data_IF_892430860483
#
_entry.id   IF_892430860483
#
_cell.length_a   1.000
_cell.length_b   1.000
_cell.length_c   1.000
_cell.angle_alpha   90.00
_cell.angle_beta   90.00
_cell.angle_gamma   90.00
#
_symmetry.space_group_name_H-M   'P 1'
#
loop_
_entity.id
_entity.type
_entity.pdbx_description
1 polymer ?
#
# COMPACT_ATOMS: atom_id res chain seq x y z
N UNK A 1 -1.21 40.41 -25.93
CA UNK A 1 -2.22 39.79 -24.36
C UNK A 1 -1.90 37.78 -24.85
N UNK A 2 -1.84 37.58 -23.52
CA UNK A 2 -1.94 36.05 -23.99
C UNK A 2 -2.98 35.53 -23.51
N UNK A 3 -3.54 34.67 -24.31
CA UNK A 3 -4.80 33.89 -24.55
C UNK A 3 -4.52 32.13 -24.85
N UNK A 4 -4.48 31.92 -23.23
CA UNK A 4 -4.10 30.31 -22.84
C UNK A 4 -5.65 29.35 -23.28
N UNK A 5 -6.80 30.04 -23.29
CA UNK A 5 -7.94 29.33 -23.70
C UNK A 5 -7.60 28.29 -25.18
N UNK A 6 -6.60 29.16 -26.21
CA UNK A 6 -6.71 28.44 -27.31
C UNK A 6 -6.03 27.32 -27.17
N UNK A 7 -5.48 26.52 -26.48
CA UNK A 7 -5.55 25.23 -26.29
C UNK A 7 -6.67 24.18 -25.27
N UNK A 8 -7.45 25.20 -24.92
CA UNK A 8 -8.61 24.73 -24.36
C UNK A 8 -9.81 24.50 -24.96
N UNK A 9 -10.12 24.67 -26.65
CA UNK A 9 -11.28 25.46 -27.38
C UNK A 9 -11.38 23.81 -27.87
N UNK A 10 -10.98 22.77 -27.60
CA UNK A 10 -11.89 21.65 -27.92
C UNK A 10 -11.33 20.16 -27.40
N UNK A 11 -12.13 19.33 -27.49
CA UNK A 11 -11.18 17.85 -26.45
C UNK A 11 -9.67 17.40 -27.47
N UNK A 12 -9.52 17.24 -28.70
CA UNK A 12 -8.80 17.29 -29.56
C UNK A 12 -7.42 17.83 -29.21
N UNK A 13 -7.48 19.50 -28.91
CA UNK A 13 -6.29 20.12 -28.79
C UNK A 13 -5.96 19.98 -27.23
N UNK A 14 -7.15 19.59 -26.46
CA UNK A 14 -6.96 19.21 -24.57
C UNK A 14 -6.48 18.21 -24.34
N UNK A 15 -6.68 17.01 -25.49
CA UNK A 15 -6.20 15.60 -25.49
C UNK A 15 -4.61 15.44 -25.99
N UNK A 16 -4.38 16.33 -27.01
CA UNK A 16 -3.07 16.68 -27.81
C UNK A 16 -1.92 17.31 -26.63
N UNK A 17 -2.29 18.45 -25.91
CA UNK A 17 -1.11 19.16 -25.12
C UNK A 17 -1.54 18.92 -23.34
N UNK A 18 -2.06 17.22 -23.62
CA UNK A 18 -2.38 16.63 -22.05
C UNK A 18 -0.58 16.29 -21.55
N UNK A 19 -0.39 16.54 -20.36
CA UNK A 19 0.99 16.68 -20.14
C UNK A 19 0.82 14.91 -18.67
N UNK A 20 -0.14 15.04 -18.43
CA UNK A 20 0.12 13.85 -16.85
C UNK A 20 -1.06 12.93 -17.48
N UNK A 21 -0.65 11.63 -17.85
CA UNK A 21 -1.82 10.34 -17.96
C UNK A 21 -1.71 9.56 -16.43
N UNK A 22 -2.57 8.43 -16.90
CA UNK A 22 -2.53 7.24 -16.12
C UNK A 22 -3.13 6.50 -16.59
N UNK A 23 -2.51 4.99 -16.23
CA UNK A 23 -2.30 3.81 -16.98
C UNK A 23 -2.87 2.99 -16.11
N UNK A 24 -3.20 1.97 -16.94
CA UNK A 24 -3.55 0.66 -15.66
C UNK A 24 -2.46 0.04 -14.91
N UNK A 25 -1.35 -0.35 -15.29
CA UNK A 25 0.13 -0.67 -15.35
C UNK A 25 0.64 0.30 -14.03
N UNK A 26 0.21 1.50 -13.74
CA UNK A 26 0.52 2.04 -12.68
C UNK A 26 -0.28 1.80 -11.24
N UNK A 27 -0.88 0.85 -11.18
CA UNK A 27 -2.32 0.88 -10.53
C UNK A 27 -1.91 -0.30 -9.65
N UNK A 28 -2.05 -0.52 -8.80
CA UNK A 28 -1.88 -1.76 -7.22
C UNK A 28 -2.75 -1.90 -6.70
N UNK A 29 -3.66 -2.65 -6.52
CA UNK A 29 -4.84 -2.92 -5.79
C UNK A 29 -4.44 -3.97 -4.69
N UNK A 30 -4.93 -3.74 -3.32
CA UNK A 30 -4.51 -4.10 -2.03
C UNK A 30 -5.98 -5.31 -1.72
N UNK A 31 -4.99 -6.62 -0.98
CA UNK A 31 -6.12 -6.99 -1.13
C UNK A 31 -6.25 -7.95 0.45
N UNK A 32 -7.14 -8.63 1.18
CA UNK A 32 -6.77 -8.56 2.26
C UNK A 32 -7.37 -10.19 2.23
N UNK A 33 -6.62 -11.44 2.82
CA UNK A 33 -6.85 -12.66 3.06
C UNK A 33 -6.41 -13.19 4.49
N UNK A 34 -7.83 -13.40 4.66
CA UNK A 34 -8.24 -14.06 6.08
C UNK A 34 -8.05 -16.02 6.49
N UNK A 35 -7.66 -16.15 7.61
CA UNK A 35 -7.45 -17.48 7.86
C UNK A 35 -8.44 -18.62 7.99
N UNK A 36 -8.82 -19.46 7.24
CA UNK A 36 -10.34 -19.64 7.76
C UNK A 36 -10.72 -20.14 6.09
N UNK A 37 -12.50 -20.77 6.35
CA UNK A 37 -12.62 -21.67 5.60
C UNK A 37 -13.66 -20.82 4.92
N UNK A 38 -14.19 -20.80 3.43
CA UNK A 38 -15.67 -20.28 3.13
C UNK A 38 -15.76 -18.72 3.53
N UNK A 39 -14.70 -17.63 3.83
CA UNK A 39 -15.06 -16.54 3.79
C UNK A 39 -14.88 -15.36 2.86
N UNK A 40 -16.25 -14.50 2.75
CA UNK A 40 -16.09 -13.03 1.89
C UNK A 40 -16.76 -12.13 3.00
N UNK A 41 -16.20 -11.73 3.43
CA UNK A 41 -16.65 -10.84 4.94
C UNK A 41 -16.23 -9.16 4.42
N UNK A 42 -17.56 -8.68 4.00
CA UNK A 42 -17.61 -7.15 3.56
C UNK A 42 -16.82 -6.05 4.83
N UNK A 43 -16.16 -5.57 3.99
CA UNK A 43 -15.70 -4.40 4.96
C UNK A 43 -16.46 -2.99 5.30
N UNK A 44 -17.36 -3.44 6.29
CA UNK A 44 -18.46 -2.16 6.12
C UNK A 44 -18.10 -0.97 5.81
N UNK A 45 -16.83 -0.32 6.74
CA UNK A 45 -15.90 1.19 6.58
C UNK A 45 -15.89 0.95 5.10
N UNK A 46 -15.64 0.28 4.01
CA UNK A 46 -14.92 0.44 2.55
C UNK A 46 -15.69 -0.37 1.48
N UNK A 47 -17.00 -0.10 0.86
CA UNK A 47 -17.96 -0.67 -0.28
C UNK A 47 -17.20 -1.29 -0.97
N UNK A 48 -17.44 -2.19 -1.36
CA UNK A 48 -17.38 -3.97 -2.20
C UNK A 48 -15.52 -4.01 -2.06
N UNK A 49 -14.87 -3.63 -0.78
CA UNK A 49 -13.76 -4.22 -0.31
C UNK A 49 -14.00 -5.71 0.65
N UNK A 50 -13.19 -6.33 0.53
CA UNK A 50 -13.84 -7.87 0.89
C UNK A 50 -12.22 -8.38 1.69
N UNK A 51 -12.35 -9.14 2.96
CA UNK A 51 -11.87 -10.06 3.59
C UNK A 51 -11.94 -11.36 2.91
N UNK A 52 -10.84 -12.47 2.48
CA UNK A 52 -11.02 -13.68 1.59
C UNK A 52 -10.17 -14.76 2.27
N UNK A 53 -10.89 -15.80 2.29
CA UNK A 53 -10.37 -16.88 3.03
C UNK A 53 -9.66 -17.72 1.20
N UNK A 54 -8.67 -18.19 1.39
CA UNK A 54 -7.79 -19.33 -0.10
C UNK A 54 -9.02 -19.97 0.19
N UNK A 55 -9.72 -20.78 -0.20
CA UNK A 55 -10.57 -20.78 -1.08
C UNK A 55 -11.49 -20.24 -1.70
N UNK A 56 -11.87 -19.00 -1.24
CA UNK A 56 -12.48 -17.69 -2.03
C UNK A 56 -12.05 -16.85 -2.73
N UNK A 57 -10.61 -16.69 -2.47
CA UNK A 57 -9.64 -16.11 -3.65
C UNK A 57 -9.40 -15.72 -4.75
N UNK A 58 -10.09 -16.90 -4.87
CA UNK A 58 -10.16 -17.05 -6.93
C UNK A 58 -11.01 -16.13 -7.19
N UNK A 59 -12.00 -15.68 -6.22
CA UNK A 59 -13.48 -14.72 -6.90
C UNK A 59 -12.67 -13.15 -6.71
N UNK A 60 -12.01 -12.69 -6.00
CA UNK A 60 -10.92 -11.68 -6.56
C UNK A 60 -10.00 -11.64 -7.52
N UNK A 61 -9.48 -12.89 -7.73
CA UNK A 61 -8.07 -12.57 -8.46
C UNK A 61 -8.60 -12.83 -10.02
N UNK A 62 -9.64 -13.64 -10.00
CA UNK A 62 -10.19 -13.51 -11.85
C UNK A 62 -10.13 -12.44 -12.06
N UNK A 63 -10.87 -11.30 -11.31
CA UNK A 63 -10.91 -10.08 -11.65
C UNK A 63 -9.85 -9.07 -11.75
N UNK A 64 -9.22 -9.45 -10.91
CA UNK A 64 -7.84 -8.89 -11.60
C UNK A 64 -7.18 -9.26 -12.14
N UNK A 65 -7.10 -10.38 -12.79
CA UNK A 65 -6.40 -10.91 -13.51
C UNK A 65 -6.97 -10.22 -14.96
N UNK A 66 -7.89 -10.11 -15.07
CA UNK A 66 -8.86 -9.31 -16.34
C UNK A 66 -8.36 -8.37 -16.38
N UNK A 67 -8.28 -7.06 -14.87
CA UNK A 67 -8.15 -5.84 -15.33
C UNK A 67 -7.15 -5.27 -15.99
N UNK A 68 -6.00 -5.89 -16.32
CA UNK A 68 -4.68 -5.77 -16.90
C UNK A 68 -3.90 -4.34 -15.95
N UNK A 69 -4.52 -4.68 -14.65
CA UNK A 69 -3.21 -3.79 -13.76
C UNK A 69 -2.16 -4.29 -13.24
N UNK A 70 -1.31 -3.37 -12.39
CA UNK A 70 0.14 -4.16 -12.43
C UNK A 70 0.17 -4.90 -11.48
N UNK A 71 -0.31 -5.21 -10.13
CA UNK A 71 -0.39 -6.29 -9.28
C UNK A 71 -1.59 -6.10 -8.30
N UNK A 72 -0.65 -6.49 -7.33
CA UNK A 72 -1.88 -6.76 -5.82
C UNK A 72 -0.57 -6.38 -4.30
N UNK A 73 -1.85 -5.78 -3.41
CA UNK A 73 -0.55 -6.12 -2.02
C UNK A 73 -1.21 -6.30 -1.37
N UNK A 74 -0.88 -7.54 -0.35
CA UNK A 74 -1.68 -8.59 -0.15
C UNK A 74 -1.22 -8.28 1.47
N UNK A 75 -2.44 -8.27 2.33
CA UNK A 75 -1.89 -8.41 4.05
C UNK A 75 -2.74 -9.74 4.81
N UNK A 76 -2.28 -10.16 5.16
CA UNK A 76 -2.42 -11.42 5.74
C UNK A 76 -3.62 -11.01 7.41
N UNK A 77 -4.52 -12.01 7.72
CA UNK A 77 -5.48 -11.69 8.94
C UNK A 77 -5.60 -13.20 9.35
N UNK A 78 -4.48 -13.20 10.44
CA UNK A 78 -4.33 -14.41 11.14
C UNK A 78 -5.47 -14.38 12.55
N UNK A 79 -5.90 -15.60 12.24
CA UNK A 79 -6.70 -16.50 14.16
C UNK A 79 -6.26 -16.03 14.91
N UNK A 80 -4.86 -16.16 14.72
CA UNK A 80 -3.71 -16.34 16.67
C UNK A 80 -3.30 -15.09 16.43
N UNK A 81 -3.34 -14.44 17.63
CA UNK A 81 -2.47 -12.97 17.54
C UNK A 81 -1.65 -13.16 19.14
N UNK A 82 -0.38 -13.04 19.31
CA UNK A 82 0.30 -12.91 20.00
C UNK A 82 1.25 -11.44 20.24
N UNK A 83 2.23 -11.62 21.50
CA UNK A 83 3.03 -10.36 21.79
C UNK A 83 4.10 -10.30 20.62
N UNK A 84 4.64 -11.15 20.08
CA UNK A 84 5.89 -11.44 19.70
C UNK A 84 5.19 -11.69 17.53
N UNK A 85 3.73 -11.44 17.33
CA UNK A 85 3.75 -11.98 15.80
C UNK A 85 4.11 -13.01 15.53
N UNK A 86 4.08 -14.33 15.82
CA UNK A 86 4.29 -15.22 15.82
C UNK A 86 4.19 -15.81 14.29
N UNK A 87 2.99 -15.81 13.74
CA UNK A 87 2.44 -15.91 12.62
C UNK A 87 2.70 -14.99 11.58
N UNK A 88 3.40 -14.08 11.77
CA UNK A 88 3.86 -12.94 10.56
C UNK A 88 4.90 -13.80 9.92
N UNK A 89 5.88 -14.62 10.76
CA UNK A 89 7.05 -15.38 10.05
C UNK A 89 7.04 -16.76 9.96
N UNK A 90 6.18 -17.47 10.13
CA UNK A 90 5.48 -18.73 9.83
C UNK A 90 5.50 -18.61 8.73
N UNK A 91 6.45 -20.03 8.22
CA UNK A 91 6.80 -20.82 7.13
C UNK A 91 4.96 -21.17 6.19
N UNK A 92 3.96 -21.12 7.37
CA UNK A 92 2.41 -21.56 6.92
C UNK A 92 1.65 -20.65 7.54
N UNK A 93 2.16 -19.74 7.59
CA UNK A 93 0.90 -17.99 7.92
C UNK A 93 0.13 -17.87 6.73
N UNK A 94 -0.96 -17.26 6.69
CA UNK A 94 -1.85 -17.18 5.97
C UNK A 94 -0.98 -16.41 4.74
N UNK A 95 -0.60 -15.40 5.15
CA UNK A 95 -0.34 -14.12 3.86
C UNK A 95 0.70 -15.73 2.67
N UNK A 96 2.00 -16.10 3.55
CA UNK A 96 2.60 -17.22 2.89
C UNK A 96 1.82 -18.50 2.35
N UNK A 97 1.22 -18.85 3.20
CA UNK A 97 -0.03 -20.04 1.91
C UNK A 97 -0.67 -18.97 0.66
N UNK A 98 -1.26 -18.20 0.96
CA UNK A 98 -1.78 -17.26 0.00
C UNK A 98 -0.76 -16.46 -1.36
N UNK A 99 0.15 -16.36 -0.68
CA UNK A 99 1.55 -15.86 -2.18
C UNK A 99 1.73 -17.27 -2.53
N UNK A 100 1.73 -18.25 -2.16
CA UNK A 100 1.98 -19.50 -2.80
C UNK A 100 1.44 -19.98 -3.99
N UNK A 101 -0.16 -19.79 -3.16
CA UNK A 101 -1.59 -20.14 -4.36
C UNK A 101 -1.69 -19.89 -5.29
N UNK A 102 -1.45 -17.88 -5.34
CA UNK A 102 -1.35 -16.95 -6.01
C UNK A 102 -0.48 -17.37 -7.41
N UNK A 103 1.13 -17.45 -6.87
CA UNK A 103 1.97 -17.98 -7.50
C UNK A 103 1.54 -19.21 -8.45
N UNK A 104 1.19 -20.18 -7.76
CA UNK A 104 0.93 -21.58 -8.84
C UNK A 104 -0.24 -21.10 -9.50
N UNK A 105 -1.40 -20.89 -9.16
CA UNK A 105 -2.23 -20.51 -10.15
C UNK A 105 -2.36 -19.20 -11.17
N UNK A 106 -1.97 -17.96 -10.90
CA UNK A 106 -1.46 -16.29 -11.79
C UNK A 106 -0.48 -16.39 -11.66
N UNK A 107 0.71 -17.00 -12.51
CA UNK A 107 2.16 -17.04 -12.08
C UNK A 107 2.77 -15.44 -12.59
N UNK A 108 1.94 -15.03 -13.48
CA UNK A 108 2.30 -13.46 -14.45
C UNK A 108 1.78 -12.47 -12.85
N UNK A 109 0.76 -12.78 -11.81
CA UNK A 109 0.48 -11.87 -11.25
C UNK A 109 1.48 -11.14 -10.43
N UNK A 110 1.56 -9.85 -10.13
CA UNK A 110 2.80 -9.29 -9.50
C UNK A 110 2.74 -9.14 -8.14
N UNK A 111 3.01 -9.39 -7.21
CA UNK A 111 2.48 -9.61 -5.88
C UNK A 111 3.76 -8.73 -4.87
N UNK A 112 3.70 -7.83 -4.16
CA UNK A 112 3.71 -6.90 -3.31
C UNK A 112 3.27 -7.30 -1.92
N UNK A 113 4.64 -7.96 -0.97
CA UNK A 113 3.90 -8.69 0.43
C UNK A 113 4.50 -7.58 1.47
N UNK A 114 3.14 -6.78 2.21
CA UNK A 114 3.35 -5.88 3.42
C UNK A 114 4.20 -6.81 4.57
N UNK A 115 5.34 -5.67 4.99
CA UNK A 115 5.93 -6.49 6.47
C UNK A 115 5.32 -5.70 7.07
N UNK A 116 4.96 -5.84 8.57
CA UNK A 116 4.60 -5.51 9.27
C UNK A 116 4.07 -6.36 10.36
N UNK A 117 4.23 -5.83 11.77
CA UNK A 117 3.53 -6.84 12.97
C UNK A 117 2.27 -6.32 13.32
N UNK A 118 1.75 -5.47 13.11
CA UNK A 118 0.49 -4.60 13.49
C UNK A 118 -0.98 -6.32 13.21
N UNK A 119 -0.69 -6.48 11.96
CA UNK A 119 -1.89 -7.59 12.05
C UNK A 119 -1.52 -9.17 12.91
N UNK A 120 -0.90 -9.33 13.27
CA UNK A 120 0.06 -10.31 13.94
C UNK A 120 0.10 -10.38 15.47
N UNK A 121 0.05 -9.11 15.84
CA UNK A 121 0.29 -8.59 17.03
C UNK A 121 -1.18 -8.83 17.76
N UNK A 122 -1.34 -9.10 18.96
CA UNK A 122 -2.37 -9.68 19.98
C UNK A 122 -2.70 -7.50 20.67
N UNK A 123 -1.76 -6.97 20.60
CA UNK A 123 -2.17 -5.36 21.08
C UNK A 123 -1.99 -4.43 19.78
N UNK A 124 -1.90 -4.87 18.64
CA UNK A 124 -2.13 -4.43 17.09
C UNK A 124 -1.21 -3.34 16.89
N UNK A 125 0.07 -3.17 17.65
CA UNK A 125 1.42 -1.96 17.30
C UNK A 125 1.97 -2.70 16.31
N UNK A 126 3.07 -2.00 15.36
CA UNK A 126 3.53 -2.49 14.70
C UNK A 126 5.17 -3.11 15.24
N UNK A 127 5.57 -3.05 15.99
CA UNK A 127 6.50 -3.44 16.53
C UNK A 127 6.27 -4.34 18.16
N UNK A 128 7.74 -4.95 18.64
CA UNK A 128 7.47 -5.07 20.15
C UNK A 128 7.63 -4.08 21.18
N UNK A 129 6.52 -4.63 22.10
CA UNK A 129 6.52 -3.91 23.08
C UNK A 129 6.85 -4.25 24.59
N UNK A 130 6.93 -2.94 25.31
CA UNK A 130 7.40 -3.35 26.65
C UNK A 130 6.95 -2.11 27.54
N UNK A 131 5.74 -2.68 28.42
CA UNK A 131 5.07 -1.61 28.89
C UNK A 131 4.10 -0.93 27.97
N UNK A 132 4.09 0.49 27.51
CA UNK A 132 3.82 0.90 26.57
C UNK A 132 4.64 1.67 25.54
N UNK A 133 5.98 1.05 25.89
CA UNK A 133 6.89 1.51 24.41
C UNK A 133 6.94 0.94 23.67
N UNK A 134 7.04 0.95 22.03
CA UNK A 134 7.53 0.05 21.26
C UNK A 134 9.22 0.19 21.21
N UNK A 135 9.28 -0.86 20.96
CA UNK A 135 11.04 -0.92 21.11
C UNK A 135 11.28 -1.65 19.58
N UNK A 136 12.33 -0.36 19.10
CA UNK A 136 12.75 -0.32 17.64
C UNK A 136 13.46 -1.24 17.73
N UNK A 137 14.84 -1.51 18.20
CA UNK A 137 15.93 -2.42 17.69
C UNK A 137 15.21 -3.82 18.31
N UNK A 138 14.40 -4.30 19.25
CA UNK A 138 13.98 -5.36 19.13
C UNK A 138 12.68 -5.83 18.37
N UNK A 139 12.41 -4.79 17.60
CA UNK A 139 11.41 -5.49 16.77
C UNK A 139 12.07 -5.98 14.88
N UNK A 140 12.97 -5.16 14.94
CA UNK A 140 13.96 -5.29 13.33
C UNK A 140 14.38 -7.06 13.09
N UNK A 141 14.81 -7.67 14.03
CA UNK A 141 14.60 -9.26 13.91
C UNK A 141 13.77 -9.74 13.54
N UNK A 142 12.31 -9.17 14.00
CA UNK A 142 11.11 -9.99 13.68
C UNK A 142 10.61 -9.53 12.51
N UNK A 143 10.71 -8.51 11.95
CA UNK A 143 10.69 -7.87 10.37
C UNK A 143 11.80 -8.70 9.70
N UNK A 144 12.93 -9.02 9.31
CA UNK A 144 13.50 -9.27 9.10
C UNK A 144 13.46 -11.21 8.64
N UNK A 145 13.03 -11.60 10.17
CA UNK A 145 12.35 -13.02 9.56
C UNK A 145 11.32 -13.19 8.75
N UNK A 146 10.22 -12.17 9.29
CA UNK A 146 8.79 -12.31 8.06
C UNK A 146 9.34 -11.64 6.86
N UNK A 147 10.26 -10.73 6.27
CA UNK A 147 10.65 -10.65 5.08
C UNK A 147 11.47 -11.78 4.48
N UNK A 148 12.41 -12.36 5.03
CA UNK A 148 12.42 -14.16 5.01
C UNK A 148 11.38 -14.90 4.29
N UNK A 149 11.05 -15.05 5.18
CA UNK A 149 9.34 -16.08 5.01
C UNK A 149 8.56 -16.04 4.04
N UNK A 150 8.44 -14.51 3.94
CA UNK A 150 7.63 -13.99 2.08
C UNK A 150 8.65 -14.25 1.16
N UNK A 151 9.78 -14.01 1.39
CA UNK A 151 10.76 -13.76 0.00
C UNK A 151 10.27 -15.54 -0.49
N UNK A 152 10.77 -16.31 0.54
CA UNK A 152 10.59 -18.02 0.05
C UNK A 152 9.35 -18.21 -0.20
N UNK A 153 8.35 -17.49 -0.78
CA UNK A 153 7.31 -18.09 -1.31
C UNK A 153 7.27 -17.20 -2.66
N UNK A 154 8.41 -16.70 -3.07
CA UNK A 154 8.54 -16.41 -4.89
C UNK A 154 7.45 -15.07 -4.81
N UNK A 155 7.14 -14.27 -3.65
CA UNK A 155 6.74 -12.97 -3.76
C UNK A 155 7.84 -11.98 -4.57
N UNK A 156 6.86 -11.14 -5.02
CA UNK A 156 8.17 -9.97 -6.36
C UNK A 156 8.90 -8.65 -5.61
N UNK A 157 7.67 -8.28 -4.52
CA UNK A 157 8.34 -7.32 -3.56
C UNK A 157 8.14 -7.37 -2.29
N UNK A 158 9.04 -7.14 -1.82
CA UNK A 158 8.73 -6.59 -0.08
C UNK A 158 8.62 -5.33 0.59
N UNK A 159 7.63 -5.29 1.41
CA UNK A 159 7.85 -3.59 1.61
C UNK A 159 7.42 -3.44 3.30
N UNK A 160 8.50 -3.53 3.43
CA UNK A 160 8.25 -2.92 5.30
C UNK A 160 7.38 -1.24 5.45
N UNK A 161 6.31 -1.62 6.23
CA UNK A 161 5.24 -0.73 6.45
C UNK A 161 5.02 -0.17 8.00
N UNK A 162 6.20 -0.39 9.06
CA UNK A 162 5.94 -0.22 10.24
C UNK A 162 6.36 0.67 10.59
N UNK A 163 7.71 1.49 10.08
CA UNK A 163 8.16 2.82 10.42
C UNK A 163 9.39 2.67 11.54
N UNK A 164 9.61 1.43 12.17
CA UNK A 164 10.96 1.27 12.66
C UNK A 164 12.10 2.11 11.63
N UNK A 165 13.20 2.56 13.00
CA UNK A 165 14.47 3.25 11.90
C UNK A 165 15.22 1.95 11.89
N UNK A 166 16.35 1.72 10.32
CA UNK A 166 16.67 1.04 10.02
C UNK A 166 16.34 0.11 9.69
N UNK A 167 15.05 -0.15 9.67
CA UNK A 167 13.98 -1.42 8.65
C UNK A 167 14.31 -1.84 7.82
N UNK A 168 14.95 -0.81 6.49
CA UNK A 168 15.38 -0.91 5.24
C UNK A 168 16.46 -2.16 5.33
N UNK A 169 17.64 -1.41 6.07
CA UNK A 169 18.81 -2.00 6.26
C UNK A 169 18.88 -3.05 6.85
N UNK A 170 17.96 -3.60 8.08
CA UNK A 170 17.66 -4.71 8.79
C UNK A 170 17.31 -6.04 7.59
N UNK A 171 16.02 -5.69 6.94
CA UNK A 171 15.38 -6.60 5.97
C UNK A 171 16.86 -6.67 4.44
N UNK A 172 17.09 -5.91 3.78
CA UNK A 172 17.97 -5.99 3.01
C UNK A 172 19.23 -6.94 2.97
N UNK A 173 19.86 -7.04 4.68
CA UNK A 173 20.49 -7.23 4.72
C UNK A 173 20.80 -8.84 4.72
N UNK A 174 19.32 -9.08 5.62
CA UNK A 174 18.82 -10.25 5.83
C UNK A 174 18.60 -11.26 4.59
N UNK A 175 18.02 -10.44 3.54
CA UNK A 175 17.46 -10.96 2.38
C UNK A 175 19.04 -11.41 1.36
N UNK A 176 20.00 -10.58 1.41
CA UNK A 176 20.95 -10.80 0.81
C UNK A 176 21.50 -12.22 1.54
N UNK A 177 21.93 -11.88 2.99
CA UNK A 177 22.70 -13.01 3.88
C UNK A 177 21.49 -14.76 3.13
N UNK A 178 20.48 -14.64 3.03
CA UNK A 178 19.77 -16.26 2.73
C UNK A 178 19.27 -15.65 1.02
N UNK A 179 19.82 -15.58 0.34
CA UNK A 179 20.06 -15.35 -0.78
C UNK A 179 19.33 -14.79 -1.94
N UNK A 180 18.36 -14.29 -1.21
CA UNK A 180 17.45 -13.05 -1.67
C UNK A 180 17.87 -12.10 -2.21
N UNK A 181 19.36 -11.91 -2.56
CA UNK A 181 19.80 -10.78 -3.68
C UNK A 181 18.79 -9.69 -4.58
N UNK A 182 18.14 -10.15 -5.86
CA UNK A 182 17.32 -9.93 -6.68
C UNK A 182 15.90 -9.35 -6.12
N UNK A 183 15.96 -9.55 -4.68
CA UNK A 183 14.26 -9.41 -4.14
C UNK A 183 14.31 -7.97 -3.93
N UNK A 184 13.20 -7.29 -4.38
CA UNK A 184 13.18 -5.56 -4.10
C UNK A 184 12.36 -5.23 -3.27
N UNK A 185 12.81 -4.41 -2.10
CA UNK A 185 12.07 -3.48 -1.25
C UNK A 185 11.59 -2.06 -1.56
N UNK A 186 9.97 -2.13 -1.41
CA UNK A 186 9.02 -1.08 -1.77
C UNK A 186 8.98 -0.44 -0.16
N UNK A 187 10.35 0.83 0.25
CA UNK A 187 9.77 1.10 1.53
C UNK A 187 8.36 1.94 2.22
N UNK A 188 7.76 1.93 3.09
CA UNK A 188 7.00 2.81 3.27
C UNK A 188 8.00 4.35 4.07
N UNK A 189 8.44 4.99 3.41
CA UNK A 189 9.40 5.73 3.54
C UNK A 189 9.13 7.13 4.46
N UNK A 190 7.55 7.63 3.97
CA UNK A 190 7.12 8.69 4.65
C UNK A 190 5.52 8.51 4.91
N UNK A 191 5.09 7.65 6.11
CA UNK A 191 4.34 6.71 6.27
C UNK A 191 3.71 7.89 7.61
N UNK A 192 3.01 8.81 7.53
CA UNK A 192 2.29 9.66 8.75
C UNK A 192 1.26 9.06 9.86
N UNK A 193 1.12 8.98 10.77
CA UNK A 193 0.09 8.80 11.75
C UNK A 193 -1.17 9.71 11.14
N UNK A 194 -2.10 9.36 10.31
CA UNK A 194 -2.69 9.56 9.98
C UNK A 194 -3.97 8.85 9.93
N UNK A 195 -5.60 10.18 10.24
CA UNK A 195 -6.62 9.82 10.83
C UNK A 195 -7.73 9.11 9.30
N UNK A 196 -6.48 9.02 8.30
CA UNK A 196 -7.32 8.57 7.01
C UNK A 196 -7.10 6.83 7.10
N UNK A 197 -6.45 6.35 7.86
CA UNK A 197 -6.42 4.79 8.43
C UNK A 197 -7.66 4.51 9.05
N UNK A 198 -8.18 4.87 9.56
CA UNK A 198 -9.07 4.20 10.56
C UNK A 198 -10.37 3.09 9.75
N UNK A 199 -10.36 3.20 8.19
CA UNK A 199 -11.13 1.76 7.65
C UNK A 199 -10.07 0.72 7.11
N UNK A 200 -8.97 1.16 7.33
CA UNK A 200 -7.69 0.17 7.23
C UNK A 200 -7.70 -0.82 8.65
N UNK A 201 -8.11 -0.07 9.61
CA UNK A 201 -7.99 -1.15 11.07
C UNK A 201 -8.78 -1.96 10.36
N UNK A 202 -10.38 -1.80 10.61
CA UNK A 202 -10.89 -2.23 10.67
C UNK A 202 -10.95 -3.51 9.69
N UNK A 203 -10.60 -3.20 8.63
CA UNK A 203 -9.81 -4.32 7.46
C UNK A 203 -9.32 -5.40 7.74
N UNK A 204 -7.96 -4.93 8.74
CA UNK A 204 -6.65 -5.39 8.65
C UNK A 204 -6.74 -6.24 10.17
N UNK A 205 -8.19 -5.78 10.99
CA UNK A 205 -7.89 -6.07 12.49
C UNK A 205 -6.94 -5.84 13.17
N UNK A 206 -6.78 -4.10 12.50
CA UNK A 206 -4.99 -4.01 13.03
C UNK A 206 -4.91 -2.39 14.36
N UNK A 207 -6.49 -2.54 14.88
CA UNK A 207 -6.64 -1.38 15.88
C UNK A 207 -5.83 -1.24 17.16
N UNK A 208 -4.99 -0.95 17.51
CA UNK A 208 -4.17 -0.67 18.54
C UNK A 208 -5.01 -0.90 19.96
N UNK A 209 -5.14 -1.62 20.94
CA UNK A 209 -5.32 -1.50 22.16
C UNK A 209 -4.70 -0.23 23.20
N UNK A 210 -3.99 -0.05 23.06
CA UNK A 210 -3.60 1.11 24.06
C UNK A 210 -3.04 2.31 23.39
N UNK A 211 -2.87 3.79 23.66
CA UNK A 211 -2.53 4.26 23.15
C UNK A 211 -2.54 4.72 21.40
N UNK A 212 -1.95 5.33 20.55
CA UNK A 212 -1.53 5.49 19.26
C UNK A 212 -0.58 5.06 18.85
N UNK A 213 -0.62 5.58 17.39
CA UNK A 213 1.19 5.12 16.55
C UNK A 213 1.87 6.47 16.50
N UNK A 214 1.42 7.43 17.29
CA UNK A 214 2.58 8.48 16.78
C UNK A 214 3.89 8.60 17.88
N UNK A 215 4.20 7.72 18.09
CA UNK A 215 5.65 7.30 18.96
C UNK A 215 6.94 7.15 17.63
N UNK A 216 6.02 6.24 16.18
CA UNK A 216 6.71 5.65 15.39
C UNK A 216 6.24 6.20 14.13
N UNK A 217 5.58 6.55 14.14
CA UNK A 217 4.82 7.15 12.27
C UNK A 217 4.92 8.54 12.65
N UNK A 218 5.36 9.54 11.90
CA UNK A 218 5.57 10.90 11.36
C UNK A 218 4.30 11.64 11.75
N UNK A 219 4.74 12.88 12.21
CA UNK A 219 3.67 14.01 12.66
C UNK A 219 2.96 13.97 11.26
N UNK A 220 1.85 14.81 11.11
CA UNK A 220 1.47 14.79 9.75
C UNK A 220 1.97 16.57 9.37
N UNK A 221 2.01 17.02 10.82
CA UNK A 221 2.72 18.51 10.71
C UNK A 221 4.10 18.91 9.79
N UNK A 222 5.03 17.53 9.64
CA UNK A 222 6.58 17.28 9.61
C UNK A 222 6.46 17.22 8.51
N UNK A 223 6.51 18.28 7.06
CA UNK A 223 6.93 17.95 5.58
C UNK A 223 8.07 17.81 5.57
N UNK A 224 8.93 18.18 6.38
CA UNK A 224 10.86 18.33 5.92
C UNK A 224 11.29 16.79 6.40
N UNK A 225 10.53 16.51 7.67
CA UNK A 225 11.08 14.64 8.42
C UNK A 225 10.86 13.56 7.45
N UNK A 226 9.35 13.81 6.34
CA UNK A 226 9.27 12.98 5.51
C UNK A 226 10.38 12.75 4.30
N UNK A 227 11.11 14.08 3.86
CA UNK A 227 12.12 14.14 2.95
C UNK A 227 13.65 13.02 3.88
N UNK A 228 13.74 13.81 4.87
CA UNK A 228 15.26 12.70 5.66
C UNK A 228 14.63 11.11 5.75
N UNK A 229 13.50 10.97 5.92
CA UNK A 229 13.05 9.77 6.18
C UNK A 229 13.46 8.51 4.90
N UNK A 230 12.84 9.25 3.58
CA UNK A 230 13.26 8.75 2.60
C UNK A 230 14.44 8.78 1.87
N UNK A 231 15.74 9.87 2.46
CA UNK A 231 16.78 9.73 2.04
C UNK A 231 17.52 8.69 2.91
N UNK A 232 17.26 8.37 4.30
CA UNK A 232 17.48 7.45 5.27
C UNK A 232 17.36 5.95 4.33
N UNK A 233 16.05 5.79 4.11
CA UNK A 233 15.82 4.18 3.24
C UNK A 233 16.00 4.62 2.19
N UNK A 234 16.74 5.72 1.54
CA UNK A 234 17.19 5.25 -0.06
C UNK A 234 18.86 4.94 0.44
N UNK A 235 19.36 5.47 1.32
CA UNK A 235 20.88 4.63 1.47
C UNK A 235 20.85 3.36 2.35
N UNK A 236 19.85 3.14 3.02
CA UNK A 236 19.46 1.76 3.64
C UNK A 236 19.23 0.67 2.93
N UNK A 237 19.08 0.88 1.45
CA UNK A 237 19.23 0.21 0.37
C UNK A 237 17.54 -0.17 -0.12
N UNK A 238 16.70 0.91 -0.18
CA UNK A 238 15.34 0.62 -0.59
C UNK A 238 15.63 1.02 -1.89
N UNK A 239 15.17 0.09 -2.86
CA UNK A 239 14.43 0.24 -4.60
C UNK A 239 13.69 1.05 -5.01
N UNK A 240 12.38 1.37 -4.16
CA UNK A 240 11.23 2.17 -4.19
C UNK A 240 10.76 3.06 -3.14
N UNK A 241 10.51 4.16 -3.10
CA UNK A 241 10.16 4.44 -1.78
C UNK A 241 8.24 5.23 -1.55
N UNK A 242 7.90 5.16 -0.51
CA UNK A 242 6.55 5.65 -0.78
C UNK A 242 6.00 6.95 0.23
N UNK A 243 4.83 7.20 -0.40
CA UNK A 243 4.68 8.76 0.27
C UNK A 243 2.80 8.04 1.19
N UNK A 244 3.10 7.97 2.08
CA UNK A 244 1.39 7.23 2.64
C UNK A 244 0.85 8.70 4.16
N UNK A 245 -0.31 8.78 3.62
CA UNK A 245 -1.61 8.97 3.00
C UNK A 245 -0.54 9.44 1.34
N UNK A 246 -2.03 9.84 0.20
CA UNK A 246 -1.62 10.30 -0.88
C UNK A 246 -2.41 11.42 -0.69
N UNK A 247 -3.59 12.12 -0.92
CA UNK A 247 -4.24 13.17 -1.30
C UNK A 247 -3.80 14.64 -0.55
N UNK A 248 -3.92 14.21 0.59
CA UNK A 248 -3.56 15.14 1.71
C UNK A 248 -2.33 15.81 1.71
N UNK A 249 -1.18 14.77 1.00
CA UNK A 249 0.29 14.49 0.90
C UNK A 249 0.63 14.91 -0.09
N UNK A 250 0.07 15.67 -1.31
CA UNK A 250 0.61 15.73 -2.26
C UNK A 250 2.11 16.67 -2.38
N UNK A 251 1.73 17.62 -1.51
CA UNK A 251 3.23 18.39 -1.89
C UNK A 251 4.16 17.71 -1.26
N UNK A 252 4.01 16.69 0.06
CA UNK A 252 5.22 15.60 -0.10
C UNK A 252 5.37 14.67 -1.04
N UNK A 253 4.33 14.22 -1.92
CA UNK A 253 4.56 13.85 -3.01
C UNK A 253 5.63 14.36 -4.08
N UNK A 254 5.16 16.13 -4.04
CA UNK A 254 5.81 16.67 -5.26
C UNK A 254 7.34 16.91 -4.74
N UNK A 255 7.57 17.43 -3.12
CA UNK A 255 9.18 17.69 -2.89
C UNK A 255 9.99 16.11 -3.48
N UNK A 256 9.27 14.93 -2.73
CA UNK A 256 9.82 14.07 -2.91
C UNK A 256 10.60 13.83 -4.30
N UNK A 257 9.82 13.76 -5.09
CA UNK A 257 9.95 13.80 -6.80
C UNK A 257 11.37 14.70 -6.93
N UNK A 258 10.72 16.16 -6.75
CA UNK A 258 11.80 17.05 -7.04
C UNK A 258 13.67 16.26 -6.29
N UNK A 259 13.52 15.93 -5.30
CA UNK A 259 14.70 15.27 -4.57
C UNK A 259 15.40 13.69 -5.46
N UNK A 260 14.21 13.17 -5.77
CA UNK A 260 14.57 11.63 -5.67
C UNK A 260 14.35 11.17 -6.95
N UNK A 261 15.44 10.39 -7.77
CA UNK A 261 15.06 9.99 -9.15
C UNK A 261 14.05 8.59 -8.89
N UNK A 262 14.45 7.99 -7.48
CA UNK A 262 13.78 6.45 -7.50
C UNK A 262 12.44 6.06 -7.53
N UNK A 263 11.60 5.01 -7.93
CA UNK A 263 10.54 5.12 -8.65
C UNK A 263 9.24 5.37 -6.87
N UNK A 264 8.32 6.69 -7.42
CA UNK A 264 7.58 6.78 -6.19
C UNK A 264 6.45 6.54 -5.95
N UNK A 265 5.81 5.58 -5.14
CA UNK A 265 4.95 4.79 -4.93
C UNK A 265 3.76 5.79 -3.96
N UNK A 266 2.97 5.97 -4.31
CA UNK A 266 1.77 6.51 -3.36
C UNK A 266 0.62 5.50 -2.79
N UNK A 267 -0.05 5.79 -1.56
CA UNK A 267 -0.94 5.03 -1.32
C UNK A 267 -2.22 5.65 -1.04
N UNK A 268 -3.03 5.63 -1.85
CA UNK A 268 -4.49 6.57 -1.75
C UNK A 268 -5.21 5.61 -0.79
N UNK A 269 -5.44 6.07 0.47
CA UNK A 269 -5.73 5.24 1.45
C UNK A 269 -7.40 4.90 2.05
N UNK A 270 -7.22 3.90 2.85
CA UNK A 270 -8.38 3.56 3.17
C UNK A 270 -9.79 4.63 3.32
N UNK A 271 -9.44 5.88 4.21
CA UNK A 271 -10.11 6.82 4.49
C UNK A 271 -10.09 8.15 3.12
N UNK A 272 -9.38 7.77 2.48
CA UNK A 272 -9.30 8.75 1.23
C UNK A 272 -10.53 7.40 0.18
N UNK A 273 -10.81 6.78 -0.07
CA UNK A 273 -11.49 6.25 -0.70
C UNK A 273 -13.03 5.77 -0.04
N UNK A 274 -12.56 5.59 1.27
CA UNK A 274 -14.49 5.55 2.04
C UNK A 274 -14.83 6.68 2.19
N UNK A 275 -14.59 8.39 2.32
CA UNK A 275 -14.76 9.82 1.54
C UNK A 275 -15.57 9.43 0.10
N UNK A 276 -14.69 9.14 -0.87
CA UNK A 276 -15.25 9.02 -2.28
C UNK A 276 -16.80 8.54 -1.82
N UNK A 277 -16.30 6.97 -1.89
CA UNK A 277 -18.09 6.24 -1.61
C UNK A 277 -18.76 6.96 -0.86
N UNK A 278 -18.87 7.23 0.21
CA UNK A 278 -19.88 7.65 1.01
C UNK A 278 -20.49 8.99 0.56
N UNK A 279 -19.95 10.36 -0.26
CA UNK A 279 -20.26 11.43 -1.31
C UNK A 279 -21.21 10.65 -2.42
N UNK A 280 -20.59 9.55 -3.12
CA UNK A 280 -20.75 8.57 -4.16
C UNK A 280 -21.80 8.47 -3.72
N UNK A 281 -22.46 7.54 -3.04
CA UNK A 281 -23.65 6.86 -2.25
C UNK A 281 -24.85 8.19 -2.24
N UNK A 282 -24.27 9.35 -1.42
CA UNK A 282 -25.24 10.02 -1.20
C UNK A 282 -25.79 11.27 -2.71
N UNK A 283 -25.16 10.79 -3.87
CA UNK A 283 -25.95 11.36 -4.92
C UNK A 283 -24.89 12.89 -5.22
N UNK A 284 -23.43 13.09 -3.97
CA UNK A 284 -22.89 14.75 -3.91
C UNK A 284 -22.33 14.69 -5.09
N UNK A 285 -21.15 13.95 -5.76
CA UNK A 285 -20.05 13.82 -6.54
C UNK A 285 -20.38 12.44 -7.54
N UNK A 286 -19.90 12.55 -8.53
CA UNK A 286 -19.39 11.43 -9.56
C UNK A 286 -18.55 10.43 -9.33
N UNK A 287 -18.57 9.24 -8.78
CA UNK A 287 -17.27 8.80 -8.71
C UNK A 287 -16.24 8.42 -9.88
N UNK A 288 -16.74 8.21 -10.89
CA UNK A 288 -16.06 8.07 -12.15
C UNK A 288 -14.80 9.06 -12.48
N UNK A 289 -15.52 10.69 -11.96
CA UNK A 289 -14.54 11.78 -12.41
C UNK A 289 -13.93 11.98 -11.76
N UNK A 290 -14.29 12.06 -10.34
CA UNK A 290 -13.40 12.14 -9.13
C UNK A 290 -12.29 11.05 -8.74
N UNK A 291 -12.90 9.88 -9.14
CA UNK A 291 -11.28 9.13 -8.98
C UNK A 291 -10.34 9.46 -10.20
N UNK A 292 -10.70 9.50 -11.29
CA UNK A 292 -10.32 10.16 -13.02
C UNK A 292 -9.14 11.12 -12.14
N UNK A 293 -9.99 12.35 -11.53
CA UNK A 293 -9.14 13.35 -10.85
C UNK A 293 -7.92 13.27 -9.60
N UNK A 294 -8.19 12.55 -8.84
CA UNK A 294 -7.41 11.74 -7.71
C UNK A 294 -6.31 11.20 -8.17
N UNK A 295 -6.69 10.11 -9.13
CA UNK A 295 -5.02 9.12 -9.56
C UNK A 295 -4.19 10.31 -10.94
N UNK A 296 -4.97 11.36 -11.48
CA UNK A 296 -4.32 12.10 -12.35
C UNK A 296 -3.21 13.12 -10.99
N UNK A 297 -4.21 13.79 -10.51
CA UNK A 297 -3.45 14.72 -9.23
C UNK A 297 -2.40 13.91 -9.06
N UNK A 298 -2.31 12.89 -8.47
CA UNK A 298 -1.35 12.13 -7.80
C UNK A 298 -0.12 11.62 -8.82
N UNK A 299 -0.06 11.33 -9.85
CA UNK A 299 0.57 11.58 -11.01
C UNK A 299 1.26 12.41 -11.45
N UNK A 300 0.50 14.21 -11.03
CA UNK A 300 0.86 15.39 -11.64
C UNK A 300 1.68 15.64 -10.77
N UNK A 301 1.48 15.11 -9.21
CA UNK A 301 2.67 15.40 -8.40
C UNK A 301 3.79 14.29 -7.95
N UNK A 302 4.27 13.28 -9.05
CA UNK A 302 5.22 12.92 -9.18
C UNK A 302 5.21 11.15 -9.28
N UNK A 303 3.77 10.95 -8.34
CA UNK A 303 3.93 9.47 -8.35
C UNK A 303 4.03 8.76 -9.71
N UNK A 304 5.07 7.66 -9.56
CA UNK A 304 5.21 6.39 -10.41
C UNK A 304 4.00 5.08 -10.21
N UNK A 305 3.73 4.98 -9.33
CA UNK A 305 3.14 4.05 -8.79
C UNK A 305 1.98 4.53 -7.76
N UNK A 306 0.43 3.81 -8.27
CA UNK A 306 -1.00 4.02 -7.31
C UNK A 306 -1.09 3.07 -6.14
N UNK A 307 -0.84 2.64 -5.04
CA UNK A 307 -1.77 1.87 -4.56
C UNK A 307 -3.30 2.57 -4.34
N UNK A 308 -3.98 1.69 -4.71
CA UNK A 308 -5.49 2.09 -4.49
C UNK A 308 -7.15 1.00 -4.07
N UNK A 309 -7.59 1.39 -3.05
CA UNK A 309 -8.27 0.78 -3.69
C UNK A 309 -9.83 0.57 -4.56
N UNK A 310 -9.32 1.71 -5.34
CA UNK A 310 -10.53 2.11 -6.91
C UNK A 310 -9.37 1.61 -7.90
N UNK A 311 -8.63 0.66 -7.60
CA UNK A 311 -7.78 -0.25 -8.80
C UNK A 311 -8.98 -0.44 -10.37
N UNK A 312 -9.62 -1.21 -9.38
CA UNK A 312 -10.50 -2.24 -10.84
C UNK A 312 -11.30 -1.25 -11.40
N UNK A 313 -11.58 -0.78 -10.48
CA UNK A 313 -12.95 0.24 -11.05
C UNK A 313 -12.36 1.60 -12.22
N UNK A 314 -11.08 1.60 -11.49
CA UNK A 314 -10.41 2.65 -12.50
C UNK A 314 -9.79 1.98 -13.83
N UNK A 315 -9.36 0.78 -13.71
CA UNK A 315 -9.16 -0.03 -15.04
C UNK A 315 -10.23 -0.12 -16.05
N UNK A 316 -11.46 -0.28 -15.36
CA UNK A 316 -12.71 -0.32 -16.10
C UNK A 316 -12.67 1.09 -16.88
N UNK A 317 -12.43 2.41 -16.27
CA UNK A 317 -12.57 3.81 -16.85
C UNK A 317 -11.95 4.00 -17.22
N UNK A 318 -10.22 4.01 -17.18
CA UNK A 318 -9.14 4.69 -17.55
C UNK A 318 -9.21 5.18 -18.88
N UNK A 319 -9.74 4.19 -20.15
CA UNK A 319 -9.84 4.64 -21.67
C UNK A 319 -10.81 5.76 -21.66
N UNK A 320 -12.01 5.83 -20.46
CA UNK A 320 -12.62 7.39 -20.95
C UNK A 320 -12.07 8.41 -19.94
N UNK A 321 -10.95 8.57 -18.98
CA UNK A 321 -10.84 9.31 -18.30
C UNK A 321 -10.66 11.11 -19.36
N UNK A 322 -9.95 10.47 -20.71
CA UNK A 322 -9.09 11.56 -21.83
C UNK A 322 -10.05 11.16 -22.58
N UNK A 323 -11.73 10.95 -22.82
CA UNK A 323 -12.66 11.42 -23.65
C UNK A 323 -13.40 12.60 -22.93
#
# INVERSE_FOLDING_TARGET
>A
MRRFRRLRSNESIRSLVRETRVDKKDLIYPIFVAEGENIKKPVESMPNVYQYSLDRLDEILAEISESSIAGILIFGIPKHKDELASGAYDENGITQQAIRYIKVKYPSMLIIADVCLCEYTSHGHCGVVCGHKILNDETLPLLSRMAISLAKTNTDIIAPSDMMNGKVSAIRNALDENGFTDTPILSYSAKFASAYYSPFRDAAESAPEFGDRKSYQMDYANGKEALREIEDDIEEGADMVMVKPALAYLDVVKAARERFDLPLVVYNVSGEYAMVKAATEKGWIDEKKVVSENLIAMKRAGADIIITYHALDAAKWIDEFYK
#
